data_IF_770957779879
#
_entry.id   IF_770957779879
#
_cell.length_a   1.000
_cell.length_b   1.000
_cell.length_c   1.000
_cell.angle_alpha   90.00
_cell.angle_beta   90.00
_cell.angle_gamma   90.00
#
_symmetry.space_group_name_H-M   'P 1'
#
loop_
_entity.id
_entity.type
_entity.pdbx_description
1 polymer ?
#
# COMPACT_ATOMS: atom_id res chain seq x y z
N UNK A 1 -28.74 -9.16 -5.61
CA UNK A 1 -27.40 -9.49 -5.37
C UNK A 1 -26.27 -8.93 -6.31
N UNK A 2 -25.11 -9.14 -5.94
CA UNK A 2 -23.74 -8.48 -7.02
C UNK A 2 -23.73 -8.74 -7.91
N UNK A 3 -23.87 -8.37 -8.83
CA UNK A 3 -23.68 -8.23 -10.78
C UNK A 3 -22.54 -8.43 -11.17
N UNK A 4 -22.66 -9.55 -12.02
CA UNK A 4 -20.57 -9.61 -12.20
C UNK A 4 -20.76 -8.86 -13.23
N UNK A 5 -21.40 -8.19 -14.15
CA UNK A 5 -21.38 -7.28 -15.48
C UNK A 5 -20.89 -6.08 -14.94
N UNK A 6 -21.77 -5.67 -14.05
CA UNK A 6 -21.70 -4.37 -13.25
C UNK A 6 -19.99 -4.14 -12.80
N UNK A 7 -19.70 -5.28 -11.82
CA UNK A 7 -18.27 -5.03 -11.32
C UNK A 7 -17.61 -5.49 -12.52
N UNK A 8 -17.86 -6.03 -13.45
CA UNK A 8 -16.61 -5.87 -14.73
C UNK A 8 -16.42 -4.84 -15.55
N UNK A 9 -17.57 -4.08 -15.51
CA UNK A 9 -17.70 -2.56 -15.96
C UNK A 9 -17.32 -1.56 -15.39
N UNK A 10 -17.37 -1.51 -14.05
CA UNK A 10 -17.03 -0.68 -13.12
C UNK A 10 -15.00 -0.70 -13.38
N UNK A 11 -14.83 -2.47 -13.26
CA UNK A 11 -13.47 -2.50 -13.25
C UNK A 11 -12.83 -2.28 -14.22
N UNK A 12 -13.31 -2.60 -15.38
CA UNK A 12 -12.62 -2.32 -16.59
C UNK A 12 -12.39 -0.21 -16.87
N UNK A 13 -13.64 0.24 -16.21
CA UNK A 13 -13.61 1.75 -16.37
C UNK A 13 -12.38 2.24 -15.37
N UNK A 14 -12.45 1.83 -14.58
CA UNK A 14 -11.40 2.52 -13.20
C UNK A 14 -9.94 2.05 -14.16
N UNK A 15 -9.16 0.89 -13.82
CA UNK A 15 -7.72 0.38 -14.67
C UNK A 15 -8.01 1.26 -16.02
N UNK A 16 -8.55 1.66 -16.54
CA UNK A 16 -8.10 2.52 -17.89
C UNK A 16 -7.94 3.66 -17.29
N UNK A 17 -8.82 4.19 -16.40
CA UNK A 17 -8.04 5.35 -15.50
C UNK A 17 -6.88 5.44 -15.11
N UNK A 18 -6.25 6.42 -15.38
CA UNK A 18 -4.64 6.50 -15.11
C UNK A 18 -4.88 7.38 -13.93
N UNK A 19 -3.98 7.06 -12.78
CA UNK A 19 -4.06 7.30 -11.13
C UNK A 19 -2.86 6.69 -10.19
N UNK A 20 -1.64 7.08 -11.29
CA UNK A 20 -0.20 7.37 -10.68
C UNK A 20 -0.51 7.87 -9.87
N UNK A 21 0.71 7.28 -7.99
CA UNK A 21 0.49 7.94 -6.84
C UNK A 21 0.97 9.74 -7.20
N UNK A 22 -0.27 10.50 -6.49
CA UNK A 22 -0.16 11.72 -6.87
C UNK A 22 -1.03 12.19 -8.10
N UNK A 23 -1.58 11.43 -8.64
CA UNK A 23 -2.59 11.89 -10.09
C UNK A 23 -3.95 11.09 -9.84
N UNK A 24 -3.83 10.37 -8.79
CA UNK A 24 -5.46 10.05 -8.62
C UNK A 24 -6.68 10.75 -8.57
N UNK A 25 -6.67 12.04 -9.27
CA UNK A 25 -7.93 12.99 -9.08
C UNK A 25 -9.31 12.55 -10.07
N UNK A 26 -8.79 11.72 -11.33
CA UNK A 26 -9.72 11.26 -11.95
C UNK A 26 -10.65 9.78 -11.91
N UNK A 27 -9.38 9.24 -10.81
CA UNK A 27 -9.96 7.78 -10.39
C UNK A 27 -11.29 8.29 -8.92
N UNK A 28 -10.33 9.16 -8.35
CA UNK A 28 -11.31 9.86 -7.13
C UNK A 28 -12.95 10.46 -8.28
N UNK A 29 -12.58 10.91 -8.76
CA UNK A 29 -14.02 12.17 -9.69
C UNK A 29 -15.11 10.85 -9.87
N UNK A 30 -14.44 9.98 -10.67
CA UNK A 30 -15.21 8.55 -10.97
C UNK A 30 -15.91 8.17 -9.55
N UNK A 31 -14.86 7.90 -8.65
CA UNK A 31 -15.48 7.66 -7.91
C UNK A 31 -16.35 8.22 -6.83
N UNK A 32 -16.55 10.00 -6.52
CA UNK A 32 -17.51 10.31 -6.20
C UNK A 32 -18.46 10.30 -6.96
N UNK A 33 -18.41 10.55 -8.07
CA UNK A 33 -19.63 10.31 -8.85
C UNK A 33 -20.70 8.87 -9.17
N UNK A 34 -19.95 7.85 -8.40
CA UNK A 34 -20.69 6.74 -7.96
C UNK A 34 -21.18 7.07 -6.62
N UNK A 35 -20.38 6.78 -5.62
CA UNK A 35 -20.93 7.36 -4.67
C UNK A 35 -22.27 8.21 -4.20
N UNK A 36 -22.04 9.48 -5.10
CA UNK A 36 -23.29 10.58 -5.24
C UNK A 36 -24.76 9.98 -5.68
N UNK A 37 -24.51 8.70 -6.81
CA UNK A 37 -25.00 8.11 -7.33
C UNK A 37 -26.51 7.53 -6.69
N UNK A 38 -25.10 6.77 -5.61
CA UNK A 38 -25.99 6.00 -4.35
C UNK A 38 -26.74 6.79 -2.87
N UNK A 39 -26.73 8.59 -3.21
CA UNK A 39 -27.17 9.22 -2.81
C UNK A 39 -26.50 9.56 -1.30
N UNK A 40 -25.21 9.72 -1.77
CA UNK A 40 -23.93 10.06 -0.41
C UNK A 40 -23.38 11.07 -0.92
N UNK A 41 -23.00 11.98 0.13
CA UNK A 41 -21.94 13.36 0.19
C UNK A 41 -20.53 12.54 0.01
N UNK A 42 -20.09 12.39 -0.76
CA UNK A 42 -18.21 12.18 -0.61
C UNK A 42 -17.88 13.51 -0.66
N UNK A 43 -16.98 13.38 0.23
CA UNK A 43 -15.95 14.51 0.37
C UNK A 43 -14.16 14.19 0.26
N UNK A 44 -13.64 15.10 -0.27
CA UNK A 44 -11.98 15.40 0.13
C UNK A 44 -11.54 15.89 1.35
N UNK A 45 -10.78 14.82 1.68
CA UNK A 45 -9.62 15.85 2.77
C UNK A 45 -9.11 16.67 2.35
N UNK A 46 -8.09 17.09 2.67
CA UNK A 46 -6.60 17.98 2.37
C UNK A 46 -5.26 17.01 2.90
N UNK A 47 -5.11 15.75 2.41
CA UNK A 47 -3.76 15.31 2.23
C UNK A 47 -3.39 15.62 0.92
N UNK A 48 -3.99 16.17 -0.46
CA UNK A 48 -3.28 16.79 -1.49
C UNK A 48 -2.27 18.39 -1.13
N UNK A 49 -2.67 18.98 0.16
CA UNK A 49 -2.22 20.33 0.66
C UNK A 49 -0.59 20.03 0.97
N UNK A 50 -0.15 18.52 1.65
CA UNK A 50 0.65 17.91 1.67
C UNK A 50 1.55 17.50 1.32
N UNK A 51 1.01 16.65 0.15
CA UNK A 51 1.31 15.97 -0.52
C UNK A 51 1.55 16.10 -1.73
N UNK A 52 1.55 17.23 -2.39
CA UNK A 52 1.51 18.06 -3.49
C UNK A 52 0.38 16.57 -5.00
N UNK A 53 -0.34 16.23 -4.20
CA UNK A 53 -0.99 15.39 -5.52
C UNK A 53 -2.60 15.87 -6.05
N UNK A 54 -2.93 15.78 -6.64
CA UNK A 54 -4.00 16.54 -7.73
C UNK A 54 -5.50 16.27 -6.73
N UNK A 55 -5.39 15.42 -5.49
CA UNK A 55 -6.52 15.22 -4.54
C UNK A 55 -6.41 14.63 -3.00
N UNK A 56 -7.25 14.79 -2.69
CA UNK A 56 -7.31 14.12 -1.06
C UNK A 56 -7.86 12.70 -0.92
N UNK A 57 -7.84 12.35 0.37
CA UNK A 57 -8.51 10.66 0.34
C UNK A 57 -10.01 11.27 -0.05
N UNK A 58 -10.53 10.69 -0.27
CA UNK A 58 -12.18 10.75 -0.72
C UNK A 58 -12.78 9.90 0.16
N UNK A 59 -13.69 10.43 1.17
CA UNK A 59 -14.39 10.35 2.08
C UNK A 59 -16.20 9.96 2.21
N UNK A 60 -16.81 8.94 1.93
CA UNK A 60 -18.28 9.09 2.15
C UNK A 60 -18.77 8.46 3.63
N UNK A 61 -19.97 8.90 4.14
CA UNK A 61 -20.71 8.47 5.41
C UNK A 61 -21.88 7.72 4.51
N UNK A 62 -21.85 6.29 4.60
CA UNK A 62 -23.40 5.93 4.59
C UNK A 62 -24.08 5.65 6.52
N UNK A 63 -25.26 6.67 6.43
CA UNK A 63 -25.44 6.25 7.98
C UNK A 63 -26.48 5.37 8.38
N UNK A 64 -26.30 4.77 9.19
CA UNK A 64 -27.21 4.17 9.38
C UNK A 64 -28.20 4.44 11.15
N UNK A 65 -28.25 2.80 11.56
CA UNK A 65 -28.90 3.60 13.24
C UNK A 65 -27.68 3.70 14.34
N UNK A 66 -28.39 4.43 15.13
CA UNK A 66 -27.62 5.66 16.04
C UNK A 66 -26.86 4.24 17.21
N UNK A 67 -27.86 3.12 17.41
CA UNK A 67 -27.02 2.49 18.44
C UNK A 67 -26.27 1.39 17.68
N UNK A 68 -25.74 1.51 16.21
CA UNK A 68 -24.92 0.84 16.01
C UNK A 68 -23.48 1.17 15.54
N UNK A 69 -22.42 0.51 15.87
CA UNK A 69 -20.89 1.33 15.60
C UNK A 69 -20.59 1.12 14.01
N UNK A 70 -20.25 2.34 13.83
CA UNK A 70 -19.54 2.25 12.67
C UNK A 70 -18.32 1.79 12.63
N UNK A 71 -18.46 1.02 11.39
CA UNK A 71 -17.80 0.34 10.39
C UNK A 71 -16.62 1.02 9.26
N UNK A 72 -15.03 0.72 9.19
CA UNK A 72 -14.43 1.47 7.47
C UNK A 72 -13.94 0.15 6.71
N UNK A 73 -14.64 0.80 5.58
CA UNK A 73 -14.07 0.06 4.52
C UNK A 73 -13.50 1.12 3.63
N UNK A 74 -12.10 0.99 3.67
CA UNK A 74 -10.35 1.61 2.83
C UNK A 74 -10.22 0.81 1.91
N UNK A 75 -9.62 1.35 0.68
CA UNK A 75 -9.23 1.27 -0.77
C UNK A 75 -7.97 1.93 -0.97
N UNK A 76 -7.00 1.51 -1.57
CA UNK A 76 -6.22 2.70 -2.27
C UNK A 76 -6.75 3.07 -3.99
N UNK A 77 -6.37 4.82 -4.21
CA UNK A 77 -6.84 4.44 -5.45
C UNK A 77 -5.18 4.55 -6.48
N UNK A 78 -4.35 5.03 -6.00
CA UNK A 78 -3.16 5.04 -7.28
C UNK A 78 -2.71 3.48 -7.42
N UNK A 79 -1.85 3.88 -8.10
CA UNK A 79 -1.14 2.54 -8.61
C UNK A 79 0.23 3.08 -8.66
N UNK A 80 1.31 1.88 -9.09
CA UNK A 80 2.79 1.87 -9.32
C UNK A 80 2.76 2.01 -10.39
N UNK A 81 4.33 2.74 -10.94
CA UNK A 81 4.46 2.49 -12.26
C UNK A 81 5.72 1.32 -12.88
N UNK A 82 5.01 1.03 -14.33
CA UNK A 82 4.16 1.64 -15.49
C UNK A 82 2.41 1.40 -15.33
N UNK A 83 2.00 2.59 -14.94
CA UNK A 83 0.49 2.22 -14.57
C UNK A 83 -0.20 3.39 -15.53
N UNK A 84 0.32 4.11 -16.79
CA UNK A 84 -0.67 4.79 -17.12
C UNK A 84 -0.73 4.36 -18.58
N UNK A 85 -1.96 4.66 -19.39
CA UNK A 85 -2.40 4.02 -20.53
C UNK A 85 -2.98 2.48 -20.58
N UNK A 86 -3.10 2.01 -19.15
CA UNK A 86 -3.52 0.66 -19.46
C UNK A 86 -4.44 0.16 -20.40
N UNK A 87 -4.50 -1.15 -20.59
CA UNK A 87 -4.85 -1.85 -21.78
C UNK A 87 -5.27 -3.00 -21.38
N UNK A 88 -5.97 -3.10 -20.60
CA UNK A 88 -6.67 -4.88 -19.77
C UNK A 88 -7.35 -5.51 -21.15
N UNK A 89 -6.49 -6.77 -20.96
CA UNK A 89 -7.19 -7.78 -21.84
C UNK A 89 -7.84 -8.87 -21.51
N UNK A 90 -8.91 -9.25 -22.08
CA UNK A 90 -10.67 -10.12 -21.10
C UNK A 90 -9.90 -11.72 -21.93
N UNK A 91 -9.82 -12.82 -21.13
CA UNK A 91 -9.59 -13.91 -21.37
C UNK A 91 -10.42 -14.77 -20.10
N UNK A 92 -11.64 -14.79 -21.10
CA UNK A 92 -12.82 -15.30 -20.21
C UNK A 92 -12.94 -14.76 -19.00
N UNK A 93 -13.00 -15.38 -17.98
CA UNK A 93 -13.63 -14.31 -16.47
C UNK A 93 -12.21 -13.83 -15.87
N UNK A 94 -11.13 -13.87 -16.50
CA UNK A 94 -9.53 -13.83 -15.95
C UNK A 94 -9.26 -12.37 -16.62
N UNK A 95 -8.97 -11.09 -16.30
CA UNK A 95 -8.49 -9.84 -16.55
C UNK A 95 -7.44 -9.42 -16.28
N UNK A 96 -6.55 -9.10 -17.18
CA UNK A 96 -4.72 -9.03 -17.26
C UNK A 96 -4.30 -8.00 -18.15
N UNK A 97 -3.19 -7.37 -17.57
CA UNK A 97 -2.42 -6.38 -18.13
C UNK A 97 -1.68 -7.10 -19.46
N UNK A 98 -1.58 -6.33 -20.27
CA UNK A 98 -1.65 -6.37 -21.98
C UNK A 98 0.42 -6.56 -21.82
N UNK A 99 0.62 -6.70 -20.96
CA UNK A 99 2.26 -7.05 -20.59
C UNK A 99 3.21 -5.16 -20.73
N UNK A 100 2.80 -4.42 -20.96
CA UNK A 100 3.24 -3.40 -21.10
C UNK A 100 3.23 -2.35 -19.72
N UNK A 101 1.97 -1.93 -19.38
CA UNK A 101 1.84 -1.88 -17.61
C UNK A 101 1.59 -2.58 -16.42
N UNK A 102 1.05 -2.54 -15.35
CA UNK A 102 0.61 -3.09 -14.59
C UNK A 102 -1.00 -3.58 -15.05
N UNK A 103 -1.50 -4.01 -14.39
CA UNK A 103 -2.86 -3.89 -14.47
C UNK A 103 -3.67 -2.87 -13.74
N UNK A 104 -3.05 -2.64 -12.09
CA UNK A 104 -3.79 -1.72 -11.49
C UNK A 104 -4.94 -1.99 -10.90
N UNK A 105 -4.92 -3.43 -10.70
CA UNK A 105 -5.70 -4.28 -10.17
C UNK A 105 -5.73 -4.12 -8.80
N UNK A 106 -4.35 -3.57 -7.94
CA UNK A 106 -3.77 -3.56 -6.86
C UNK A 106 -4.35 -1.50 -6.82
N UNK A 107 -4.83 -0.78 -6.15
CA UNK A 107 -6.19 -2.12 -5.54
C UNK A 107 -7.69 -1.00 -6.26
N UNK A 108 -7.60 -0.86 -7.33
CA UNK A 108 -8.57 -0.64 -8.09
C UNK A 108 -9.88 -1.89 -8.24
N UNK A 109 -9.40 -2.81 -7.60
CA UNK A 109 -9.89 -3.96 -7.51
C UNK A 109 -10.82 -4.19 -5.75
N UNK A 110 -10.34 -3.65 -4.67
CA UNK A 110 -10.34 -3.27 -4.00
C UNK A 110 -11.66 -2.04 -3.71
N UNK A 111 -11.14 -1.05 -4.84
CA UNK A 111 -12.06 -0.18 -4.99
C UNK A 111 -13.64 0.01 -6.19
N UNK A 112 -13.54 -1.26 -6.55
CA UNK A 112 -14.91 -1.54 -7.41
C UNK A 112 -15.41 -2.50 -5.93
N UNK A 113 -14.64 -3.23 -5.11
CA UNK A 113 -15.40 -4.57 -4.78
C UNK A 113 -16.42 -3.74 -3.63
N UNK A 114 -15.76 -2.47 -3.09
CA UNK A 114 -16.73 -1.35 -1.98
C UNK A 114 -17.32 -0.91 -2.67
N UNK A 115 -17.00 -0.22 -3.54
CA UNK A 115 -18.78 0.30 -4.65
C UNK A 115 -19.79 -0.66 -4.91
N UNK A 116 -19.74 -1.72 -5.18
CA UNK A 116 -20.47 -2.65 -5.49
C UNK A 116 -21.14 -3.68 -4.41
N UNK A 117 -20.44 -3.19 -3.44
CA UNK A 117 -20.96 -3.98 -1.91
C UNK A 117 -21.74 -2.63 -1.21
N UNK A 118 -21.78 -1.74 -1.40
CA UNK A 118 -22.53 -0.47 -1.22
C UNK A 118 -23.72 -0.36 -1.92
N UNK A 119 -23.58 -0.43 -3.31
CA UNK A 119 -24.88 -0.39 -4.27
C UNK A 119 -25.82 -1.48 -4.04
N UNK A 120 -25.39 -2.63 -3.53
CA UNK A 120 -25.78 -4.13 -3.02
C UNK A 120 -26.89 -3.66 -1.67
N UNK A 121 -25.97 -3.17 -0.74
CA UNK A 121 -26.39 -2.83 0.30
C UNK A 121 -27.86 -1.75 0.32
N UNK A 122 -27.43 -0.72 -0.31
CA UNK A 122 -28.45 0.84 -0.60
C UNK A 122 -29.47 0.29 -1.68
N UNK A 123 -29.07 0.13 -2.69
CA UNK A 123 -29.90 -0.91 -3.58
C UNK A 123 -31.17 -1.70 -3.10
N UNK A 124 -30.69 -2.40 -2.24
CA UNK A 124 -31.64 -3.95 -1.92
C UNK A 124 -32.40 -3.51 -0.69
N UNK A 125 -32.01 -2.13 -0.27
CA UNK A 125 -32.12 -1.86 1.46
C UNK A 125 -31.96 -2.87 2.53
N UNK A 126 -30.78 -3.55 2.33
CA UNK A 126 -30.67 -4.21 3.58
C UNK A 126 -30.20 -3.58 4.46
N UNK A 127 -30.25 -4.03 5.83
CA UNK A 127 -29.93 -4.10 7.07
C UNK A 127 -28.77 -3.72 7.35
N UNK A 128 -28.30 -2.32 7.71
CA UNK A 128 -26.44 -2.38 8.21
C UNK A 128 -25.97 -1.12 9.09
N UNK A 129 -25.22 -1.31 9.54
CA UNK A 129 -24.76 -0.38 10.60
C UNK A 129 -24.05 1.27 10.03
N UNK A 130 -23.82 2.17 10.59
CA UNK A 130 -23.03 3.02 10.02
C UNK A 130 -21.81 2.43 9.31
N UNK A 131 -21.35 2.68 8.45
CA UNK A 131 -20.79 2.43 7.20
C UNK A 131 -19.61 4.22 6.75
N UNK A 132 -18.61 3.75 7.33
CA UNK A 132 -17.47 4.73 6.85
C UNK A 132 -16.72 4.44 5.69
N UNK A 133 -17.07 5.21 4.10
CA UNK A 133 -16.07 4.11 3.21
C UNK A 133 -14.48 5.60 2.62
N UNK A 134 -13.69 5.00 3.16
CA UNK A 134 -12.69 6.02 2.53
C UNK A 134 -12.08 5.00 1.41
N UNK A 135 -11.29 6.02 0.45
CA UNK A 135 -10.28 5.60 -0.81
C UNK A 135 -9.07 6.63 -0.38
N UNK A 136 -8.45 6.15 -0.61
CA UNK A 136 -6.74 6.63 -0.21
C UNK A 136 -6.30 7.19 -1.57
N UNK A 137 -5.33 7.76 -0.98
CA UNK A 137 -4.14 8.40 -2.26
C UNK A 137 -2.96 8.31 -1.75
N UNK A 138 -1.73 7.82 -2.62
CA UNK A 138 -0.40 7.58 -2.31
C UNK A 138 -0.09 6.74 -1.21
N UNK A 139 -0.72 5.82 -1.80
CA UNK A 139 -0.09 4.46 -0.43
C UNK A 139 0.86 3.55 -1.14
N UNK A 140 1.11 3.73 -2.03
CA UNK A 140 2.30 3.16 -2.87
C UNK A 140 3.59 3.88 -2.54
N UNK A 141 3.72 4.84 -2.54
CA UNK A 141 4.67 5.93 -1.92
C UNK A 141 4.89 6.12 -0.42
N UNK A 142 4.05 4.96 0.26
CA UNK A 142 4.31 5.02 1.55
C UNK A 142 3.23 4.91 2.96
N UNK A 143 2.32 4.51 2.29
CA UNK A 143 1.00 4.76 3.07
C UNK A 143 0.46 6.65 3.60
N UNK A 144 0.97 7.06 2.01
CA UNK A 144 1.37 8.67 2.57
C UNK A 144 -0.79 9.20 2.68
N UNK A 145 -1.22 8.75 2.04
CA UNK A 145 -2.90 9.32 2.14
C UNK A 145 -3.31 9.07 3.84
N UNK A 146 -3.37 7.39 3.72
CA UNK A 146 -3.58 7.13 5.21
C UNK A 146 -2.96 7.84 6.68
N UNK A 147 -1.78 8.57 6.59
CA UNK A 147 -0.90 9.36 7.12
C UNK A 147 -1.62 10.86 7.43
N UNK A 148 -2.19 11.55 6.30
CA UNK A 148 -3.15 12.40 6.69
C UNK A 148 -4.51 12.52 7.11
N UNK A 149 -4.85 11.00 7.24
CA UNK A 149 -6.66 10.86 7.64
C UNK A 149 -6.60 11.26 8.52
N UNK A 150 -7.44 12.14 9.11
CA UNK A 150 -8.50 12.11 10.72
C UNK A 150 -9.09 10.89 11.28
N UNK A 151 -8.46 9.49 11.55
CA UNK A 151 -9.09 8.31 11.86
C UNK A 151 -9.58 8.39 12.73
N UNK A 152 -9.39 9.81 13.59
CA UNK A 152 -10.44 9.75 15.05
C UNK A 152 -12.06 10.68 14.20
N UNK A 153 -11.58 11.09 13.71
CA UNK A 153 -12.94 11.79 12.51
C UNK A 153 -13.98 10.99 12.32
N UNK A 154 -13.55 9.68 12.09
CA UNK A 154 -14.14 9.01 11.12
C UNK A 154 -15.47 8.14 12.07
N UNK A 155 -15.23 8.68 13.17
CA UNK A 155 -16.04 7.60 14.28
C UNK A 155 -16.11 6.02 14.28
N UNK A 156 -15.28 5.42 13.37
CA UNK A 156 -15.40 4.13 13.38
C UNK A 156 -14.50 3.72 14.66
N UNK A 157 -14.93 2.30 14.97
CA UNK A 157 -14.34 1.09 15.99
C UNK A 157 -13.92 -0.09 15.18
N UNK A 158 -13.63 -0.18 14.23
CA UNK A 158 -12.87 -1.49 13.54
C UNK A 158 -13.20 -0.78 12.06
N UNK A 159 -12.29 -1.57 11.29
CA UNK A 159 -11.74 -1.13 9.51
C UNK A 159 -11.28 -2.43 9.14
N UNK A 160 -11.96 -2.25 7.48
CA UNK A 160 -11.27 -3.46 6.58
C UNK A 160 -10.46 -3.01 5.21
N UNK A 161 -9.33 -2.67 5.29
CA UNK A 161 -8.76 -2.24 4.01
C UNK A 161 -8.58 -3.64 3.02
N UNK A 162 -9.25 -3.11 2.22
CA UNK A 162 -9.84 -4.52 1.00
C UNK A 162 -8.65 -3.82 0.05
N UNK A 163 -8.01 -5.41 -0.61
CA UNK A 163 -6.78 -4.78 -0.89
C UNK A 163 -6.46 -6.29 -2.05
N UNK A 164 -5.26 -6.18 -2.48
CA UNK A 164 -4.78 -7.03 -3.62
C UNK A 164 -4.66 -8.84 -2.92
N UNK A 165 -4.50 -9.53 -3.56
CA UNK A 165 -4.17 -10.70 -2.79
C UNK A 165 -5.34 -11.91 -3.44
N UNK A 166 -5.63 -13.08 -2.84
CA UNK A 166 -6.26 -14.29 -3.09
C UNK A 166 -7.70 -13.86 -2.42
N UNK A 167 -8.68 -13.88 -3.21
CA UNK A 167 -9.94 -14.18 -2.27
C UNK A 167 -10.06 -15.20 -1.10
N UNK A 168 -10.58 -14.13 0.38
CA UNK A 168 -10.14 -15.52 1.49
C UNK A 168 -9.16 -15.31 2.36
N UNK A 169 -7.74 -14.19 1.80
CA UNK A 169 -6.92 -13.67 2.17
C UNK A 169 -7.15 -13.03 3.61
N UNK A 170 -6.90 -13.06 4.70
CA UNK A 170 -7.19 -12.50 5.97
C UNK A 170 -5.58 -12.23 6.24
N UNK A 171 -5.55 -10.93 6.39
CA UNK A 171 -3.87 -10.21 7.12
C UNK A 171 -4.46 -9.57 7.88
N UNK A 172 -3.73 -10.12 9.09
CA UNK A 172 -3.62 -9.65 10.49
C UNK A 172 -2.22 -9.04 11.64
N UNK A 173 -1.60 -9.21 10.42
CA UNK A 173 -0.45 -8.01 11.04
C UNK A 173 0.80 -7.53 9.70
N UNK A 174 1.66 -6.58 9.54
CA UNK A 174 2.13 -6.26 8.80
C UNK A 174 3.29 -6.09 9.81
N UNK A 175 4.73 -5.44 8.63
CA UNK A 175 6.11 -5.04 9.81
C UNK A 175 5.74 -3.25 9.92
N UNK A 176 6.94 -3.15 10.45
CA UNK A 176 7.76 -2.24 11.03
C UNK A 176 8.42 -1.80 9.51
N UNK A 177 8.34 -0.72 9.37
CA UNK A 177 9.21 -0.08 8.25
C UNK A 177 10.26 0.65 8.32
N UNK A 178 11.38 1.16 8.16
CA UNK A 178 12.35 2.07 8.15
C UNK A 178 13.08 2.45 6.70
N UNK A 179 13.01 3.59 6.17
CA UNK A 179 13.83 4.00 5.02
C UNK A 179 15.58 4.62 5.10
N UNK A 180 16.19 3.75 4.46
CA UNK A 180 17.13 4.55 4.66
C UNK A 180 18.02 5.07 3.65
N UNK A 181 18.34 6.74 3.03
CA UNK A 181 18.64 7.51 2.54
C UNK A 181 20.37 8.01 3.11
N UNK A 182 21.21 7.73 2.31
CA UNK A 182 22.28 8.02 2.19
C UNK A 182 23.44 8.67 1.17
N UNK A 183 24.26 9.69 1.54
CA UNK A 183 24.98 10.70 0.22
C UNK A 183 26.72 10.21 0.94
N UNK A 184 27.39 9.84 0.25
CA UNK A 184 28.68 9.18 0.65
C UNK A 184 29.49 10.47 -0.49
N UNK A 185 30.09 11.14 0.12
CA UNK A 185 30.74 12.70 -0.26
C UNK A 185 32.53 11.78 -0.29
N UNK A 186 33.26 12.02 -1.23
CA UNK A 186 34.52 12.05 -1.40
C UNK A 186 35.05 12.96 -1.63
N UNK A 187 36.32 13.27 -3.15
CA UNK A 187 36.78 14.25 -3.51
C UNK A 187 36.90 14.12 -5.02
N UNK A 188 36.83 15.36 -5.48
CA UNK A 188 36.95 15.27 -7.27
C UNK A 188 38.41 15.09 -7.60
N UNK A 189 38.98 14.48 -8.61
CA UNK A 189 39.97 14.73 -9.40
C UNK A 189 40.23 13.98 -10.37
N UNK A 190 40.99 14.06 -11.42
CA UNK A 190 41.39 13.61 -12.66
C UNK A 190 41.86 12.07 -12.55
N UNK A 191 41.24 11.06 -13.11
CA UNK A 191 41.15 10.20 -12.36
C UNK A 191 42.27 9.05 -13.35
N UNK A 192 43.14 9.99 -14.17
CA UNK A 192 44.55 9.38 -14.77
C UNK A 192 45.19 10.29 -14.55
N UNK A 193 45.43 11.03 -14.26
CA UNK A 193 46.15 12.17 -13.98
C UNK A 193 46.88 12.11 -12.35
N UNK A 194 45.85 12.13 -11.47
CA UNK A 194 45.97 12.46 -10.25
C UNK A 194 45.42 11.89 -9.33
N UNK A 195 44.88 10.28 -9.38
CA UNK A 195 43.91 9.73 -8.54
C UNK A 195 43.83 9.93 -7.15
N UNK A 196 45.04 9.47 -7.53
CA UNK A 196 45.26 9.69 -5.54
C UNK A 196 45.46 10.83 -4.62
N UNK A 197 45.04 12.46 -5.38
CA UNK A 197 44.49 13.43 -4.84
C UNK A 197 42.84 13.23 -4.92
N UNK A 198 42.66 12.48 -5.22
CA UNK A 198 41.07 12.18 -4.99
C UNK A 198 40.42 11.33 -3.75
N UNK A 199 38.71 11.29 -3.25
CA UNK A 199 38.52 9.96 -3.03
C UNK A 199 37.34 9.46 -3.19
N UNK A 200 37.56 8.04 -4.24
CA UNK A 200 35.88 8.20 -4.62
C UNK A 200 34.95 7.43 -3.53
N UNK A 201 33.58 8.14 -3.87
CA UNK A 201 32.48 8.04 -3.29
C UNK A 201 32.12 6.75 -4.02
N UNK A 202 31.70 6.28 -5.21
CA UNK A 202 31.43 5.20 -5.61
C UNK A 202 32.09 3.89 -4.92
N UNK A 203 33.38 4.10 -4.95
CA UNK A 203 33.81 3.21 -3.89
C UNK A 203 33.81 2.72 -2.79
N UNK A 204 33.66 3.87 -1.73
CA UNK A 204 33.43 4.11 -0.53
C UNK A 204 31.82 3.55 -0.44
N UNK A 205 30.85 3.79 -0.84
CA UNK A 205 29.41 3.37 -1.43
C UNK A 205 29.35 1.89 -1.15
N UNK A 206 30.28 1.28 -2.29
CA UNK A 206 30.07 -0.59 -3.21
C UNK A 206 30.61 -0.56 -1.81
N UNK A 207 31.35 -0.30 -0.93
CA UNK A 207 31.96 -1.45 0.09
C UNK A 207 31.23 -1.39 1.00
N UNK A 208 30.59 -0.14 1.39
CA UNK A 208 29.33 -0.08 2.85
C UNK A 208 28.26 -1.02 2.26
N UNK A 209 28.05 -0.73 1.10
CA UNK A 209 26.69 -2.26 0.59
C UNK A 209 27.03 -3.77 0.67
N UNK A 210 28.17 -3.72 0.01
CA UNK A 210 28.89 -5.25 0.20
C UNK A 210 29.29 -5.07 1.56
N UNK A 211 29.42 -4.65 2.71
CA UNK A 211 29.78 -5.40 4.16
C UNK A 211 28.28 -5.44 5.03
N UNK A 212 26.95 -4.77 4.09
CA UNK A 212 25.62 -5.02 4.86
C UNK A 212 25.27 -6.55 4.49
N UNK A 213 24.46 -6.88 5.35
CA UNK A 213 23.25 -7.92 5.60
C UNK A 213 21.88 -7.57 4.74
N UNK A 214 21.71 -7.78 3.55
CA UNK A 214 20.46 -7.96 2.71
C UNK A 214 19.41 -9.19 2.30
N UNK A 215 18.83 -8.75 1.52
CA UNK A 215 17.85 -9.69 1.60
C UNK A 215 17.22 -9.76 2.53
N UNK A 216 16.68 -11.68 3.00
CA UNK A 216 16.06 -11.66 3.56
C UNK A 216 17.24 -12.23 4.99
N UNK A 217 16.85 -11.47 6.21
CA UNK A 217 17.76 -11.38 6.81
C UNK A 217 17.61 -12.97 8.11
N UNK A 218 16.06 -12.66 8.44
CA UNK A 218 15.76 -13.83 9.74
C UNK A 218 14.07 -14.29 8.69
N UNK A 219 13.32 -14.74 9.71
CA UNK A 219 11.79 -14.96 9.07
C UNK A 219 11.13 -13.81 8.94
N UNK A 220 11.38 -12.69 9.63
CA UNK A 220 10.54 -12.01 9.76
C UNK A 220 11.13 -10.44 9.43
N UNK A 221 12.47 -10.38 9.25
CA UNK A 221 13.31 -9.15 8.80
C UNK A 221 13.77 -9.05 7.23
N UNK A 222 13.83 -8.23 6.72
CA UNK A 222 14.61 -7.86 5.38
C UNK A 222 14.64 -6.68 5.19
N UNK A 223 15.81 -6.69 4.40
CA UNK A 223 16.70 -5.27 4.30
C UNK A 223 17.04 -5.25 2.63
N UNK A 224 17.14 -4.41 1.91
CA UNK A 224 17.39 -4.55 0.46
C UNK A 224 17.86 -2.60 0.22
N UNK A 225 19.23 -2.56 -0.55
CA UNK A 225 19.28 -1.35 -1.03
C UNK A 225 18.29 -1.37 -2.36
N UNK A 226 17.38 -0.08 -2.89
CA UNK A 226 17.20 -0.04 -4.25
C UNK A 226 17.84 0.94 -4.95
N UNK A 227 18.03 1.91 -4.54
CA UNK A 227 18.82 2.60 -6.03
C UNK A 227 20.68 3.32 -5.32
N UNK A 228 21.43 3.03 -6.52
CA UNK A 228 22.59 3.77 -5.81
C UNK A 228 22.82 4.43 -7.35
N UNK A 229 23.34 5.70 -7.22
CA UNK A 229 23.57 6.69 -8.04
C UNK A 229 24.41 7.38 -8.05
N UNK A 230 25.75 7.75 -8.67
CA UNK A 230 27.00 8.80 -8.42
C UNK A 230 27.76 8.44 -9.84
N UNK A 231 28.77 9.66 -9.44
CA UNK A 231 29.56 9.77 -10.18
C UNK A 231 29.08 10.59 -11.56
N UNK A 232 29.70 11.32 -12.59
CA UNK A 232 29.79 12.28 -13.53
C UNK A 232 30.21 11.57 -15.21
N UNK A 233 31.35 11.25 -14.58
CA UNK A 233 31.93 10.70 -16.05
C UNK A 233 33.38 9.69 -15.73
N UNK A 234 33.83 8.92 -16.70
CA UNK A 234 34.55 7.99 -16.51
C UNK A 234 36.05 8.29 -16.53
N UNK A 235 36.16 9.54 -16.57
CA UNK A 235 37.87 10.06 -16.34
C UNK A 235 37.51 11.39 -15.26
N UNK A 236 36.65 11.02 -13.73
CA UNK A 236 36.47 11.66 -13.15
C UNK A 236 36.74 10.48 -11.83
N UNK A 237 37.56 11.03 -10.61
CA UNK A 237 37.31 10.13 -9.38
C UNK A 237 35.85 11.02 -8.97
N UNK A 238 34.82 10.04 -8.62
CA UNK A 238 33.03 10.48 -8.82
C UNK A 238 33.29 11.46 -6.79
N UNK A 239 32.63 12.01 -7.13
CA UNK A 239 33.01 13.11 -5.51
C UNK A 239 31.80 12.56 -4.89
N UNK A 240 30.62 12.46 -4.75
CA UNK A 240 28.80 11.63 -4.70
C UNK A 240 28.57 10.65 -5.02
N UNK A 241 28.02 9.62 -4.32
CA UNK A 241 27.56 8.77 -4.63
C UNK A 241 25.98 8.72 -3.76
N UNK A 242 24.73 8.45 -4.20
CA UNK A 242 23.47 8.13 -3.41
C UNK A 242 23.07 7.14 -3.54
N UNK A 243 22.13 6.68 -2.19
CA UNK A 243 21.97 5.20 -1.86
C UNK A 243 20.61 5.82 -1.32
N UNK A 244 19.55 4.41 -2.12
CA UNK A 244 18.24 4.40 -1.14
C UNK A 244 18.02 3.28 -0.73
N UNK A 245 17.57 3.05 0.40
CA UNK A 245 17.16 1.45 0.88
C UNK A 245 16.23 1.62 2.13
N UNK A 246 16.45 0.60 2.51
CA UNK A 246 15.54 0.33 4.01
C UNK A 246 15.13 -0.97 4.33
N UNK A 247 14.70 -1.39 5.27
CA UNK A 247 14.19 -2.67 6.12
C UNK A 247 13.07 -2.87 6.76
N UNK A 248 12.54 -3.63 6.78
CA UNK A 248 11.42 -4.35 7.64
C UNK A 248 11.56 -5.43 8.25
N UNK A 249 10.75 -5.46 9.48
CA UNK A 249 10.68 -6.71 10.60
C UNK A 249 9.21 -6.42 10.97
N UNK A 250 9.06 -7.58 11.61
CA UNK A 250 7.32 -8.00 12.46
C UNK A 250 8.08 -7.76 14.08
N UNK A 251 9.42 -7.44 14.22
CA UNK A 251 9.63 -7.10 15.69
C UNK A 251 10.55 -5.67 15.77
N UNK A 252 10.12 -4.89 16.31
CA UNK A 252 10.84 -3.34 15.83
C UNK A 252 12.71 -3.56 16.26
N UNK A 253 12.51 -4.41 17.38
CA UNK A 253 13.84 -4.15 17.65
C UNK A 253 14.93 -5.03 16.69
N UNK A 254 14.67 -5.24 16.66
CA UNK A 254 15.45 -6.13 14.81
C UNK A 254 15.56 -5.27 13.64
N UNK A 255 14.30 -4.47 13.61
CA UNK A 255 14.18 -3.57 12.47
C UNK A 255 15.49 -2.37 12.74
N UNK A 256 15.25 -2.14 14.43
CA UNK A 256 16.21 -0.99 14.82
C UNK A 256 17.62 -1.98 14.90
N UNK A 257 17.49 -3.04 15.38
CA UNK A 257 19.25 -3.41 15.40
C UNK A 257 19.77 -3.68 13.89
N UNK A 258 18.65 -3.84 12.58
CA UNK A 258 19.47 -4.11 11.25
C UNK A 258 19.55 -3.10 10.52
N UNK A 259 18.82 -1.53 10.74
CA UNK A 259 18.82 -0.24 10.26
C UNK A 259 20.69 -0.05 10.65
N UNK A 260 20.73 -0.31 12.23
CA UNK A 260 21.87 0.39 12.77
C UNK A 260 22.96 0.02 11.99
N UNK A 261 23.16 -1.11 11.58
CA UNK A 261 24.01 -2.10 10.96
C UNK A 261 24.13 -1.43 9.76
N UNK A 262 23.39 -1.31 9.02
CA UNK A 262 23.50 -0.72 7.68
C UNK A 262 23.71 0.79 7.54
N UNK A 263 23.57 1.51 8.35
CA UNK A 263 24.15 3.08 9.05
C UNK A 263 25.58 2.57 9.27
N UNK A 264 25.72 1.68 10.10
CA UNK A 264 27.40 1.25 10.35
C UNK A 264 28.00 0.80 9.13
N UNK A 265 27.87 -0.14 8.68
CA UNK A 265 28.46 -0.29 6.95
C UNK A 265 28.85 1.11 6.16
N UNK A 266 28.06 2.21 5.93
CA UNK A 266 28.37 3.20 5.71
C UNK A 266 29.41 3.96 6.01
N UNK A 267 28.71 4.44 7.47
CA UNK A 267 30.24 5.20 7.70
C UNK A 267 31.53 4.38 8.62
N UNK A 268 31.63 3.02 8.34
CA UNK A 268 32.40 2.54 8.32
C UNK A 268 33.68 2.35 7.40
N UNK A 269 33.02 1.99 5.80
CA UNK A 269 33.48 2.17 5.21
C UNK A 269 33.81 3.64 3.94
N UNK A 270 33.20 4.71 4.60
CA UNK A 270 33.31 5.79 4.35
C UNK A 270 35.13 6.40 4.82
N UNK A 271 34.46 6.03 6.38
CA UNK A 271 35.71 6.40 7.05
C UNK A 271 36.86 5.50 6.20
N UNK A 272 36.98 4.07 6.20
CA UNK A 272 38.14 3.63 5.83
C UNK A 272 38.54 3.96 4.16
N UNK A 273 37.88 4.94 3.07
CA UNK A 273 38.17 5.29 2.05
C UNK A 273 38.67 6.85 2.80
N UNK A 274 38.50 7.26 3.57
CA UNK A 274 38.22 8.63 3.57
C UNK A 274 37.38 10.14 3.11
N UNK A 275 36.32 9.12 2.98
CA UNK A 275 35.31 10.10 2.33
C UNK A 275 34.41 10.24 3.67
N UNK A 276 33.28 11.10 3.86
CA UNK A 276 32.39 11.19 4.79
C UNK A 276 30.62 10.81 4.20
N UNK A 277 29.93 10.12 5.32
CA UNK A 277 28.70 9.55 5.06
C UNK A 277 27.46 10.17 5.94
N UNK A 278 26.89 11.16 5.03
CA UNK A 278 25.56 11.62 5.43
C UNK A 278 24.34 10.81 5.23
N UNK A 279 23.49 10.00 6.55
CA UNK A 279 23.04 8.62 6.61
C UNK A 279 21.90 9.54 7.08
N UNK A 280 20.66 9.24 6.78
CA UNK A 280 19.45 9.77 7.10
C UNK A 280 18.32 8.05 7.29
N UNK A 281 17.87 7.96 8.37
CA UNK A 281 16.97 7.05 8.85
C UNK A 281 15.41 7.30 9.00
N UNK A 282 14.34 6.94 8.39
CA UNK A 282 12.85 7.36 8.56
C UNK A 282 12.33 6.24 8.95
N UNK A 283 11.56 6.22 9.75
CA UNK A 283 10.47 5.19 10.10
C UNK A 283 8.97 5.91 8.82
N UNK A 284 9.13 4.78 7.82
CA UNK A 284 8.08 4.65 7.03
C UNK A 284 6.57 4.43 7.65
N UNK A 285 6.58 3.82 8.82
CA UNK A 285 5.18 3.33 9.32
C UNK A 285 5.76 2.26 10.53
N UNK A 286 4.80 2.31 11.30
CA UNK A 286 4.30 1.24 12.57
C UNK A 286 4.59 0.48 12.19
N UNK A 287 4.89 -1.13 12.32
CA UNK A 287 3.70 -2.66 12.31
C UNK A 287 2.51 -2.78 13.41
N UNK A 288 1.78 -3.95 12.94
CA UNK A 288 0.82 -3.99 13.85
C UNK A 288 0.76 -5.42 13.79
N UNK A 289 -0.27 -6.15 15.07
CA UNK A 289 -1.11 -7.17 14.78
C UNK A 289 -1.64 -7.26 15.66
N UNK A 290 -2.94 -8.13 15.27
CA UNK A 290 -4.08 -8.49 15.64
C UNK A 290 -4.24 -9.94 16.16
N UNK A 291 -4.68 -10.10 17.07
CA UNK A 291 -5.18 -11.69 17.65
C UNK A 291 -6.56 -12.16 16.67
N UNK A 292 -6.39 -13.36 16.50
CA UNK A 292 -7.20 -14.06 15.84
C UNK A 292 -8.41 -13.77 16.48
N UNK A 293 -8.60 -13.13 17.35
CA UNK A 293 -9.36 -13.35 18.65
C UNK A 293 -10.24 -11.66 18.60
N UNK A 294 -10.05 -10.92 18.02
CA UNK A 294 -10.26 -8.80 17.48
C UNK A 294 -11.19 -9.56 16.50
N UNK A 295 -12.28 -8.27 16.90
CA UNK A 295 -13.27 -8.46 16.63
C UNK A 295 -13.77 -8.49 14.85
N UNK A 296 -12.94 -6.99 14.31
CA UNK A 296 -12.96 -7.33 12.61
C UNK A 296 -12.37 -8.56 12.28
N UNK A 297 -10.77 -9.42 12.66
CA UNK A 297 -10.52 -10.23 12.16
C UNK A 297 -12.05 -11.78 12.62
N UNK A 298 -12.46 -11.49 13.66
CA UNK A 298 -13.71 -12.87 13.61
C UNK A 298 -14.54 -12.41 12.56
N UNK A 299 -14.97 -11.22 12.22
CA UNK A 299 -16.00 -10.47 11.60
C UNK A 299 -16.04 -11.06 9.89
N UNK A 300 -14.58 -11.01 9.71
CA UNK A 300 -13.92 -10.90 8.49
C UNK A 300 -14.30 -13.04 8.19
N UNK A 301 -13.53 -13.69 9.23
CA UNK A 301 -14.12 -15.12 9.19
C UNK A 301 -15.68 -15.25 8.79
N UNK A 302 -15.68 -15.21 10.15
CA UNK A 302 -17.75 -15.40 10.04
C UNK A 302 -18.28 -14.98 8.92
N UNK A 303 -17.62 -14.12 8.08
CA UNK A 303 -18.79 -13.40 6.78
C UNK A 303 -17.70 -14.68 5.78
N UNK A 304 -16.98 -14.67 5.58
CA UNK A 304 -16.47 -15.69 4.26
C UNK A 304 -16.75 -16.87 4.42
N UNK A 305 -17.29 -17.71 5.66
CA UNK A 305 -17.72 -18.70 6.26
C UNK A 305 -19.14 -18.79 5.58
N UNK A 306 -20.05 -18.03 5.99
CA UNK A 306 -21.44 -17.83 5.52
C UNK A 306 -21.64 -17.82 4.06
N UNK A 307 -20.19 -17.76 3.10
CA UNK A 307 -20.56 -17.63 1.40
C UNK A 307 -19.43 -18.76 1.20
N UNK A 308 -19.36 -19.54 1.99
CA UNK A 308 -18.19 -20.71 1.97
C UNK A 308 -17.19 -20.18 0.99
N UNK A 309 -16.18 -19.04 1.29
CA UNK A 309 -15.30 -18.87 1.13
C UNK A 309 -13.93 -19.32 1.80
N UNK A 310 -13.26 -20.01 1.33
CA UNK A 310 -12.32 -20.62 2.38
C UNK A 310 -11.27 -19.71 2.72
N UNK A 311 -11.13 -19.27 4.06
CA UNK A 311 -10.28 -18.20 5.07
C UNK A 311 -8.66 -18.35 4.60
N UNK A 312 -7.71 -17.73 4.66
CA UNK A 312 -6.34 -17.66 4.67
C UNK A 312 -5.63 -16.58 5.80
N UNK A 313 -5.81 -17.02 6.84
CA UNK A 313 -5.42 -15.84 8.14
C UNK A 313 -3.69 -15.95 8.25
N UNK A 314 -3.46 -14.52 8.43
CA UNK A 314 -1.27 -14.84 8.27
C UNK A 314 -1.21 -13.41 8.54
N UNK A 315 0.17 -13.10 8.37
CA UNK A 315 0.84 -12.44 8.45
C UNK A 315 1.16 -11.70 7.05
N UNK A 316 1.38 -10.45 6.76
CA UNK A 316 2.02 -10.05 5.23
C UNK A 316 3.43 -9.54 5.63
N UNK A 317 4.40 -9.25 4.59
CA UNK A 317 6.20 -9.00 4.18
C UNK A 317 5.65 -7.81 3.78
N UNK A 318 4.69 -6.79 3.48
CA UNK A 318 4.34 -5.37 3.03
C UNK A 318 3.65 -4.92 4.36
N UNK A 319 3.35 -3.61 3.97
CA UNK A 319 2.54 -2.48 4.59
C UNK A 319 1.28 -2.09 3.79
N UNK A 320 0.39 -1.65 4.65
CA UNK A 320 -0.78 -1.41 3.77
C UNK A 320 -1.48 0.04 4.45
N UNK A 321 -2.64 0.82 4.06
CA UNK A 321 -3.18 1.31 5.24
C UNK A 321 -3.51 1.04 6.22
N UNK A 322 -3.87 -0.07 6.48
CA UNK A 322 -4.18 -1.21 8.09
C UNK A 322 -2.77 -0.84 9.07
N UNK A 323 -1.71 -0.02 8.60
CA UNK A 323 -0.46 0.01 9.20
C UNK A 323 -1.12 0.98 10.19
N UNK A 324 -1.52 2.34 9.26
CA UNK A 324 -1.75 3.66 9.76
C UNK A 324 -2.97 3.90 10.85
N UNK A 325 -4.00 3.46 10.05
CA UNK A 325 -5.15 2.34 11.35
C UNK A 325 -5.21 2.02 12.02
N UNK A 326 -4.10 1.08 12.55
CA UNK A 326 -3.86 0.24 13.60
C UNK A 326 -3.22 1.02 14.62
N UNK A 327 -1.89 1.77 14.03
CA UNK A 327 -0.86 2.71 14.99
C UNK A 327 -1.83 3.43 15.66
N UNK A 328 -3.10 4.07 15.37
CA UNK A 328 -4.20 5.26 15.81
C UNK A 328 -4.91 4.88 16.02
N UNK A 329 -5.09 3.57 16.96
CA UNK A 329 -6.03 2.82 17.67
C UNK A 329 -7.51 2.17 17.19
N UNK A 330 -7.18 2.06 15.76
CA UNK A 330 -8.83 1.60 14.97
C UNK A 330 -8.27 0.11 14.58
N UNK A 331 -8.56 -0.89 15.36
CA UNK A 331 -8.59 -2.25 14.83
C UNK A 331 -8.70 -2.43 13.32
N UNK A 332 -7.70 -2.46 12.84
CA UNK A 332 -7.94 -3.21 11.29
C UNK A 332 -7.60 -3.84 10.46
N UNK A 333 -8.33 -5.04 9.83
CA UNK A 333 -7.72 -6.30 9.00
C UNK A 333 -7.87 -6.09 7.50
N UNK A 334 -6.68 -6.67 7.14
CA UNK A 334 -6.80 -6.16 5.67
C UNK A 334 -7.48 -7.57 5.34
N UNK A 335 -7.68 -7.36 3.59
CA UNK A 335 -8.93 -8.52 3.20
C UNK A 335 -9.01 -8.36 1.48
N UNK A 336 -7.93 -9.96 1.46
CA UNK A 336 -7.49 -9.30 -0.11
C UNK A 336 -8.77 -10.36 -1.31
N UNK A 337 -8.96 -9.76 -2.41
CA UNK A 337 -10.18 -9.89 -3.14
C UNK A 337 -9.73 -9.89 -4.62
N UNK A 338 -8.55 -10.36 -4.75
CA UNK A 338 -8.73 -11.14 -6.07
C UNK A 338 -7.28 -10.81 -7.02
N UNK A 339 -6.96 -9.45 -7.07
CA UNK A 339 -5.72 -9.24 -7.43
C UNK A 339 -4.32 -9.92 -7.26
N UNK A 340 -3.93 -10.69 -8.20
CA UNK A 340 -2.56 -11.23 -8.23
C UNK A 340 -1.23 -10.47 -9.01
N UNK A 341 0.00 -11.41 -8.75
CA UNK A 341 1.20 -10.58 -9.33
C UNK A 341 1.52 -9.18 -9.73
N UNK A 342 0.59 -8.65 -8.49
CA UNK A 342 0.82 -7.27 -8.42
C UNK A 342 1.98 -6.14 -8.19
N UNK A 343 2.49 -5.20 -8.53
CA UNK A 343 3.67 -4.53 -8.72
C UNK A 343 4.55 -5.14 -10.35
N UNK A 344 3.70 -6.04 -11.60
CA UNK A 344 4.52 -6.73 -12.15
C UNK A 344 3.54 -5.76 -13.38
N UNK A 345 3.79 -6.43 -14.53
CA UNK A 345 3.05 -6.22 -16.08
C UNK A 345 2.43 -7.27 -16.55
N UNK A 346 3.00 -8.47 -15.61
CA UNK A 346 2.09 -9.63 -15.41
C UNK A 346 0.94 -9.89 -14.27
N UNK A 347 0.24 -8.80 -13.93
CA UNK A 347 -0.57 -9.01 -12.96
C UNK A 347 -2.27 -9.02 -13.64
N UNK A 348 -2.86 -9.98 -12.62
CA UNK A 348 -4.02 -10.60 -13.00
C UNK A 348 -5.21 -10.53 -11.99
N UNK A 349 -6.60 -10.39 -12.29
CA UNK A 349 -7.43 -10.93 -11.56
C UNK A 349 -9.06 -11.59 -12.01
N UNK A 350 -8.78 -12.82 -11.47
CA UNK A 350 -10.35 -13.80 -11.28
C UNK A 350 -11.40 -12.34 -11.38
N UNK A 351 -12.26 -12.43 -12.40
CA UNK A 351 -13.58 -11.38 -12.36
C UNK A 351 -14.49 -12.40 -11.29
N UNK A 352 -14.42 -13.45 -10.81
CA UNK A 352 -15.35 -14.02 -9.94
C UNK A 352 -14.84 -14.17 -8.27
N UNK A 353 -13.30 -13.86 -8.24
CA UNK A 353 -12.91 -12.99 -7.06
C UNK A 353 -13.16 -11.86 -6.84
N UNK A 354 -13.29 -10.90 -7.29
CA UNK A 354 -13.75 -9.56 -7.64
C UNK A 354 -15.20 -8.99 -7.05
N UNK A 355 -16.22 -9.87 -7.76
CA UNK A 355 -17.66 -10.47 -7.38
C UNK A 355 -17.63 -11.22 -5.85
N UNK A 356 -16.67 -12.28 -5.56
CA UNK A 356 -16.92 -12.86 -4.27
C UNK A 356 -16.46 -11.43 -3.17
N UNK A 357 -15.46 -11.02 -4.03
CA UNK A 357 -14.73 -9.89 -2.43
C UNK A 357 -15.92 -8.80 -2.49
N UNK A 358 -16.88 -8.23 -3.75
CA UNK A 358 -17.37 -7.93 -3.20
C UNK A 358 -19.10 -8.08 -2.37
N UNK A 359 -19.43 -9.42 -2.07
CA UNK A 359 -20.36 -10.21 -1.81
C UNK A 359 -19.78 -10.68 0.22
N UNK A 360 -18.72 -10.61 -0.29
CA UNK A 360 -17.65 -10.83 1.15
C UNK A 360 -18.28 -9.14 1.94
N UNK A 361 -17.22 -8.58 1.40
CA UNK A 361 -17.81 -7.09 1.95
C UNK A 361 -19.22 -6.91 2.74
N UNK A 362 -20.37 -7.27 1.91
CA UNK A 362 -21.59 -7.11 1.79
C UNK A 362 -22.04 -8.31 3.30
N UNK A 363 -21.68 -9.05 3.33
CA UNK A 363 -21.81 -10.09 4.16
C UNK A 363 -20.92 -9.59 5.86
N UNK A 364 -20.10 -8.88 5.25
CA UNK A 364 -19.47 -8.14 6.66
C UNK A 364 -20.10 -6.93 7.21
N UNK A 365 -20.33 -6.19 6.32
CA UNK A 365 -21.84 -5.19 6.68
C UNK A 365 -22.92 -5.61 7.79
N UNK A 366 -23.68 -6.89 6.83
CA UNK A 366 -24.61 -7.33 7.60
C UNK A 366 -24.46 -8.00 8.76
N UNK A 367 -22.90 -8.37 8.89
CA UNK A 367 -22.84 -8.86 10.60
C UNK A 367 -22.32 -7.89 10.98
N UNK A 368 -21.81 -7.12 10.93
CA UNK A 368 -21.78 -5.98 11.72
C UNK A 368 -22.91 -5.25 12.89
N UNK A 369 -23.80 -5.60 12.22
CA UNK A 369 -25.20 -4.66 12.24
C UNK A 369 -25.22 -5.53 13.36
N UNK A 370 -25.15 -6.37 13.86
CA UNK A 370 -25.92 -7.71 15.12
C UNK A 370 -24.93 -7.94 16.18
N UNK A 371 -24.09 -6.97 16.18
CA UNK A 371 -22.55 -7.59 17.13
C UNK A 371 -22.31 -6.33 17.83
#
# INVERSE_FOLDING_TARGET
MISKERVKDDFLTLVRTDSISGREGRAAAWLAEQLQSLGLEPVYDRAADALGGDCGNLIAHVPGPPDCSTILLTAHMDTVRPGEGVQPVLDGDVIRSDGTTVLGGDDKGGCVAILNALREVLESGLPHPPVCVVYTVSEETGLDGAKHLDVAGLSATMGFAVESGRLGRITTGAPFADKLSATIRGKRAHAGLRPEAGVNAILAASRGIAAMRLGRIDDETTANIGTIAGGDARNVVPETCHIEGGARSHDEAKLCAQVDHMVQCLRQAAYAENATAEVQTQRAYDGFRLSDDDPCVQLAVRAAERLGITTAVGMSGGGSDANILNSRGLPSVVIGVGPQEVHTTREWVDLNDLVGGARWIVEIIRLARGG
#
